data_IF_170311179694
#
_entry.id   IF_170311179694
#
_cell.length_a   1.000
_cell.length_b   1.000
_cell.length_c   1.000
_cell.angle_alpha   90.00
_cell.angle_beta   90.00
_cell.angle_gamma   90.00
#
_symmetry.space_group_name_H-M   'P 1'
#
loop_
_entity.id
_entity.type
_entity.pdbx_description
1 polymer ?
#
# COMPACT_ATOMS: atom_id res chain seq x y z
N UNK A 1 -4.44 3.33 -22.42
CA UNK A 1 -3.59 1.64 -22.83
C UNK A 1 -1.90 2.10 -23.28
N UNK A 2 -2.33 2.77 -24.53
CA UNK A 2 -1.40 2.58 -25.04
C UNK A 2 0.45 3.17 -24.28
N UNK A 3 0.03 4.49 -23.56
CA UNK A 3 1.23 4.80 -22.57
C UNK A 3 1.33 3.38 -21.40
N UNK A 4 0.47 2.62 -21.32
CA UNK A 4 0.70 1.66 -19.74
C UNK A 4 1.64 0.87 -20.27
N UNK A 5 1.29 0.49 -22.00
CA UNK A 5 1.84 -0.31 -22.51
C UNK A 5 3.67 0.12 -22.42
N UNK A 6 3.87 1.13 -23.16
CA UNK A 6 5.12 2.25 -23.22
C UNK A 6 5.73 1.33 -22.15
N UNK A 7 5.04 2.31 -20.94
CA UNK A 7 5.44 1.91 -19.40
C UNK A 7 6.36 0.22 -19.32
N UNK A 8 5.52 -0.12 -19.41
CA UNK A 8 5.50 -1.70 -19.27
C UNK A 8 6.80 -2.36 -19.75
N UNK A 9 7.17 -2.08 -21.03
CA UNK A 9 8.00 -2.39 -21.55
C UNK A 9 9.43 -1.89 -21.27
N UNK A 10 9.58 -0.63 -20.79
CA UNK A 10 10.72 0.45 -19.82
C UNK A 10 10.68 -0.39 -18.49
N UNK A 11 9.45 -0.73 -17.78
CA UNK A 11 9.85 -1.09 -16.65
C UNK A 11 10.53 -2.90 -16.54
N UNK A 12 10.00 -3.75 -17.62
CA UNK A 12 10.58 -4.76 -17.88
C UNK A 12 12.05 -4.76 -18.21
N UNK A 13 12.52 -4.20 -18.87
CA UNK A 13 14.00 -3.81 -19.13
C UNK A 13 14.96 -3.55 -17.59
N UNK A 14 14.48 -2.56 -16.68
CA UNK A 14 14.67 -1.95 -15.54
C UNK A 14 13.91 -3.64 -14.80
N UNK A 15 13.86 -4.18 -14.88
CA UNK A 15 13.53 -5.45 -13.65
C UNK A 15 12.11 -4.84 -12.79
N UNK A 16 11.81 -3.64 -13.14
CA UNK A 16 10.54 -3.14 -12.39
C UNK A 16 8.65 -3.45 -12.83
N UNK A 17 8.14 -3.52 -11.36
CA UNK A 17 6.42 -3.87 -11.86
C UNK A 17 6.09 -3.09 -11.65
N UNK A 18 4.94 -2.96 -12.36
CA UNK A 18 4.35 -1.34 -12.71
C UNK A 18 2.61 -1.70 -11.56
N UNK A 19 2.81 -1.64 -10.32
CA UNK A 19 0.81 -1.76 -9.24
C UNK A 19 0.84 -0.50 -9.72
N UNK A 20 -0.75 -0.65 -10.40
CA UNK A 20 -1.73 0.33 -10.55
C UNK A 20 -2.56 0.44 -9.99
N UNK A 21 -2.99 1.73 -9.08
CA UNK A 21 -3.82 1.75 -7.78
C UNK A 21 -5.02 2.76 -8.37
N UNK A 22 -6.16 1.53 -8.41
CA UNK A 22 -7.35 2.40 -8.45
C UNK A 22 -7.62 3.51 -7.15
N UNK A 23 -8.01 4.47 -7.58
CA UNK A 23 -8.53 5.18 -6.05
C UNK A 23 -10.30 5.80 -6.05
N UNK A 24 -10.32 6.04 -4.91
CA UNK A 24 -11.54 6.55 -4.60
C UNK A 24 -12.04 7.73 -5.71
N UNK A 25 -13.46 7.97 -5.90
CA UNK A 25 -14.07 8.57 -6.62
C UNK A 25 -13.51 10.38 -6.42
N UNK A 26 -12.86 10.77 -5.56
CA UNK A 26 -12.79 11.94 -4.81
C UNK A 26 -11.05 12.00 -5.48
N UNK A 27 -10.65 11.34 -6.12
CA UNK A 27 -9.06 11.66 -6.47
C UNK A 27 -8.69 11.32 -7.66
N UNK A 28 -9.65 10.63 -8.30
CA UNK A 28 -9.44 10.47 -9.81
C UNK A 28 -10.41 9.93 -10.48
N UNK A 29 -11.22 9.95 -11.76
CA UNK A 29 -12.54 10.13 -12.44
C UNK A 29 -11.83 8.52 -13.03
N UNK A 30 -10.76 7.90 -13.24
CA UNK A 30 -10.35 7.27 -14.24
C UNK A 30 -10.56 5.40 -13.72
N UNK A 31 -9.94 5.29 -13.07
CA UNK A 31 -9.51 4.00 -12.15
C UNK A 31 -9.87 3.83 -10.71
N UNK A 32 -11.22 3.14 -10.28
CA UNK A 32 -12.01 3.18 -8.73
C UNK A 32 -11.97 2.13 -8.40
N UNK A 33 -12.44 1.00 -9.02
CA UNK A 33 -12.98 -0.33 -9.00
C UNK A 33 -11.55 -1.21 -8.71
N UNK A 34 -11.28 -2.08 -8.13
CA UNK A 34 -10.12 -3.35 -8.07
C UNK A 34 -10.72 -4.14 -9.31
N UNK A 35 -11.97 -4.91 -9.26
CA UNK A 35 -12.42 -5.40 -10.48
C UNK A 35 -12.29 -4.58 -12.10
N UNK A 36 -12.01 -3.41 -12.34
CA UNK A 36 -11.65 -2.61 -13.46
C UNK A 36 -10.26 -2.30 -13.69
N UNK A 37 -9.69 -2.21 -12.25
CA UNK A 37 -8.14 -2.31 -12.46
C UNK A 37 -7.55 -3.92 -12.58
N UNK A 38 -8.29 -5.07 -12.71
CA UNK A 38 -7.86 -6.24 -12.74
C UNK A 38 -8.38 -6.36 -14.37
N UNK A 39 -9.24 -5.92 -14.43
CA UNK A 39 -9.73 -5.85 -16.20
C UNK A 39 -8.57 -5.11 -17.30
N UNK A 40 -8.09 -4.12 -16.50
CA UNK A 40 -7.25 -3.33 -17.25
C UNK A 40 -5.91 -3.88 -17.72
N UNK A 41 -5.57 -4.18 -16.24
CA UNK A 41 -4.07 -5.27 -16.27
C UNK A 41 -4.18 -6.40 -17.43
N UNK A 42 -5.20 -7.29 -17.56
CA UNK A 42 -5.81 -8.23 -18.14
C UNK A 42 -5.35 -7.94 -19.78
N UNK A 43 -5.84 -6.41 -20.20
CA UNK A 43 -6.22 -5.88 -21.16
C UNK A 43 -4.79 -5.27 -21.76
N UNK A 44 -4.03 -4.80 -20.81
CA UNK A 44 -2.68 -4.59 -21.56
C UNK A 44 -1.70 -5.35 -21.30
N UNK A 45 -1.95 -6.72 -21.14
CA UNK A 45 -1.12 -8.01 -21.49
C UNK A 45 0.30 -8.07 -20.86
N UNK A 46 0.58 -7.12 -20.82
CA UNK A 46 2.12 -7.85 -20.32
C UNK A 46 2.02 -8.07 -18.25
N UNK A 47 3.54 -9.24 -18.22
CA UNK A 47 3.51 -9.39 -16.96
C UNK A 47 4.19 -8.65 -15.88
N UNK A 48 4.61 -8.02 -16.30
CA UNK A 48 4.97 -6.78 -14.97
C UNK A 48 4.42 -5.52 -15.17
N UNK A 49 2.87 -6.00 -15.22
CA UNK A 49 1.69 -4.61 -14.93
C UNK A 49 0.90 -5.76 -14.06
N UNK A 50 0.57 -4.58 -13.04
CA UNK A 50 -0.28 -5.59 -11.65
C UNK A 50 -1.03 -4.53 -11.19
N UNK A 51 -1.88 -5.56 -10.00
CA UNK A 51 -2.65 -4.15 -9.10
C UNK A 51 -2.31 -4.08 -8.45
N UNK A 52 -2.22 -2.72 -7.60
CA UNK A 52 -2.12 -2.21 -6.01
C UNK A 52 -3.23 -1.92 -5.09
N UNK A 53 -3.43 -2.62 -4.53
CA UNK A 53 -4.79 -2.57 -3.74
C UNK A 53 -4.63 -1.75 -2.38
N UNK A 54 -5.03 -0.98 -2.04
CA UNK A 54 -5.61 -0.11 -1.00
C UNK A 54 -6.46 -0.33 -0.12
N UNK A 55 -6.44 -0.70 1.17
CA UNK A 55 -7.79 -0.56 1.58
C UNK A 55 -8.75 0.93 2.12
N UNK A 56 -8.35 1.91 2.06
CA UNK A 56 -8.85 2.86 1.97
C UNK A 56 -9.30 3.23 0.97
N UNK A 57 -8.71 3.26 -0.48
CA UNK A 57 -9.69 3.48 -1.91
C UNK A 57 -10.41 1.87 -1.64
N UNK A 58 -10.32 1.17 -1.46
CA UNK A 58 -11.02 -0.52 -1.85
C UNK A 58 -12.58 -0.34 -0.60
N UNK A 59 -12.52 0.65 0.38
CA UNK A 59 -13.46 0.39 2.03
C UNK A 59 -14.49 1.46 1.05
N UNK A 60 -13.96 2.77 0.13
CA UNK A 60 -14.98 3.52 -0.61
C UNK A 60 -16.11 3.19 -1.61
N UNK A 61 -14.98 2.23 -2.43
CA UNK A 61 -15.63 1.96 -3.79
C UNK A 61 -16.10 0.41 -3.84
N UNK A 62 -15.66 -0.38 -3.44
CA UNK A 62 -15.76 -1.98 -3.05
C UNK A 62 -17.18 -2.05 -2.10
N UNK A 63 -17.78 -3.03 -2.55
CA UNK A 63 -19.24 -3.10 -1.80
C UNK A 63 -17.98 -4.25 -0.14
N UNK A 64 -17.22 -5.01 -0.21
CA UNK A 64 -16.24 -5.74 0.53
C UNK A 64 -15.12 -5.41 0.69
N UNK A 65 -13.74 -4.77 0.98
CA UNK A 65 -12.51 -5.07 0.81
C UNK A 65 -12.09 -6.23 0.37
N UNK A 66 -12.50 -6.87 1.25
CA UNK A 66 -12.17 -8.58 1.31
C UNK A 66 -12.99 -9.56 0.18
N UNK A 67 -13.40 -8.93 -0.23
CA UNK A 67 -13.85 -9.77 -1.91
C UNK A 67 -13.07 -9.39 -2.50
N UNK A 68 -12.68 -7.79 -2.71
CA UNK A 68 -11.88 -7.35 -3.76
C UNK A 68 -10.31 -8.06 -3.74
N UNK A 69 -9.90 -8.27 -2.36
CA UNK A 69 -8.91 -8.81 -2.80
C UNK A 69 -9.16 -10.13 -3.68
N UNK A 70 -9.86 -10.66 -3.12
CA UNK A 70 -10.12 -11.87 -4.21
C UNK A 70 -10.57 -11.59 -5.35
N UNK A 71 -10.96 -11.15 -6.01
CA UNK A 71 -11.01 -10.72 -7.14
C UNK A 71 -10.16 -10.10 -8.47
N UNK A 72 -9.16 -9.82 -7.44
CA UNK A 72 -7.61 -9.13 -8.09
C UNK A 72 -7.02 -10.22 -7.86
N UNK A 73 -7.29 -11.53 -7.47
CA UNK A 73 -5.66 -12.92 -6.70
C UNK A 73 -5.10 -13.03 -7.97
N UNK A 74 -5.37 -12.66 -9.08
CA UNK A 74 -3.85 -13.34 -10.23
C UNK A 74 -3.25 -12.08 -10.44
N UNK A 75 -3.91 -10.65 -10.51
CA UNK A 75 -3.33 -9.60 -10.65
C UNK A 75 -2.50 -8.56 -9.37
N UNK A 76 -2.74 -9.52 -8.33
CA UNK A 76 -2.32 -8.29 -7.23
C UNK A 76 -0.76 -8.19 -7.20
N UNK A 77 -0.37 -7.09 -7.22
CA UNK A 77 0.96 -7.12 -7.29
C UNK A 77 1.70 -5.88 -5.83
N UNK A 78 0.66 -5.31 -5.08
CA UNK A 78 0.96 -4.60 -3.77
C UNK A 78 0.28 -4.27 -3.22
N UNK A 79 0.39 -3.94 -1.45
CA UNK A 79 -0.82 -3.73 -0.88
C UNK A 79 -0.21 -2.66 0.28
N UNK A 80 -1.18 -1.40 -0.08
CA UNK A 80 -1.00 -0.50 1.20
C UNK A 80 -2.27 -0.74 1.70
N UNK A 81 -1.39 -0.55 3.57
CA UNK A 81 -2.49 -0.81 4.67
C UNK A 81 -2.86 0.84 4.94
N UNK A 82 -4.04 1.19 5.06
CA UNK A 82 -4.70 2.24 5.00
C UNK A 82 -6.23 2.38 5.75
N UNK A 83 -6.32 2.29 6.86
CA UNK A 83 -7.87 2.83 7.63
C UNK A 83 -8.59 3.56 6.75
N UNK A 84 -9.79 3.46 7.01
CA UNK A 84 -10.87 4.20 6.37
C UNK A 84 -10.91 5.65 6.56
N UNK A 85 -10.02 6.48 7.66
CA UNK A 85 -9.99 7.67 7.80
C UNK A 85 -8.62 8.52 7.33
N UNK A 86 -7.53 7.36 7.52
CA UNK A 86 -5.89 6.65 6.80
C UNK A 86 -5.58 6.94 8.22
N UNK A 87 -6.01 7.06 9.47
CA UNK A 87 -5.92 6.84 10.88
C UNK A 87 -4.72 5.43 11.20
N UNK A 88 -5.00 4.81 12.56
CA UNK A 88 -4.57 3.61 12.67
C UNK A 88 -4.82 2.45 12.56
N UNK A 89 -4.93 1.38 11.91
CA UNK A 89 -5.25 0.54 11.65
C UNK A 89 -5.70 -0.39 13.12
N UNK A 90 -7.26 -0.61 13.03
CA UNK A 90 -8.14 -1.49 14.17
C UNK A 90 -8.90 -0.25 14.82
N UNK A 91 -8.51 0.86 14.64
CA UNK A 91 -9.26 2.36 15.16
C UNK A 91 -10.25 2.82 13.72
N UNK A 92 -10.44 1.99 13.27
CA UNK A 92 -11.71 2.32 12.00
C UNK A 92 -12.23 1.56 12.27
N UNK A 93 -13.16 1.44 10.88
CA UNK A 93 -14.05 0.73 10.59
C UNK A 93 -13.66 -0.25 9.40
N UNK A 94 -12.41 -0.59 8.63
CA UNK A 94 -11.56 -1.69 7.73
C UNK A 94 -12.28 -2.96 8.45
N UNK A 95 -12.68 -3.85 7.51
CA UNK A 95 -12.23 -5.14 8.03
C UNK A 95 -11.15 -6.03 7.90
N UNK A 96 -10.41 -5.42 8.70
CA UNK A 96 -8.61 -6.29 8.68
C UNK A 96 -9.28 -7.26 8.59
N UNK A 97 -9.35 -8.15 9.56
CA UNK A 97 -9.31 -9.69 9.20
C UNK A 97 -9.84 -10.46 8.20
N UNK A 98 -10.82 -9.76 7.72
CA UNK A 98 -11.51 -10.36 6.24
C UNK A 98 -10.08 -9.85 5.54
N UNK A 99 -9.82 -8.82 5.23
CA UNK A 99 -8.93 -8.62 4.36
C UNK A 99 -7.57 -9.73 4.20
N UNK A 100 -6.79 -9.90 5.72
CA UNK A 100 -5.68 -10.20 6.00
C UNK A 100 -6.03 -12.12 5.20
N UNK A 101 -7.41 -12.27 5.69
CA UNK A 101 -7.61 -13.69 5.54
C UNK A 101 -7.89 -13.39 3.91
N UNK A 102 -8.19 -13.02 3.47
CA UNK A 102 -8.36 -12.64 1.89
C UNK A 102 -7.28 -13.17 1.18
N UNK A 103 -6.02 -12.15 1.67
CA UNK A 103 -4.90 -12.23 1.16
C UNK A 103 -3.80 -13.55 2.15
N UNK A 104 -4.09 -14.26 2.75
CA UNK A 104 -3.88 -15.53 2.87
C UNK A 104 -4.18 -16.20 1.99
N UNK A 105 -5.98 -16.15 1.63
CA UNK A 105 -6.55 -17.39 0.95
C UNK A 105 -6.06 -17.74 -0.42
N UNK A 106 -5.52 -15.72 -0.70
CA UNK A 106 -5.26 -15.86 -2.40
C UNK A 106 -3.55 -16.22 -2.28
N UNK A 107 -2.75 -16.58 -1.25
CA UNK A 107 -1.41 -16.63 -0.71
C UNK A 107 -0.50 -16.07 -1.52
N UNK A 108 -1.31 -14.67 -1.05
CA UNK A 108 -0.31 -13.07 -1.52
C UNK A 108 0.56 -13.56 -0.24
N UNK A 109 1.94 -12.89 -1.29
CA UNK A 109 3.43 -13.31 -1.03
C UNK A 109 4.71 -11.87 -1.20
N UNK A 110 3.40 -10.87 -2.02
CA UNK A 110 4.47 -9.33 -1.78
C UNK A 110 4.60 -8.63 -0.57
N UNK A 111 5.10 -7.45 -0.96
CA UNK A 111 5.08 -6.57 0.25
C UNK A 111 3.41 -5.67 0.29
N UNK A 112 3.75 -6.02 1.92
CA UNK A 112 2.16 -4.86 2.84
C UNK A 112 2.75 -3.43 3.13
N UNK A 113 2.65 -2.27 2.47
CA UNK A 113 3.30 -1.24 2.88
C UNK A 113 2.21 -0.45 3.93
N UNK A 114 2.64 0.50 4.82
CA UNK A 114 1.60 1.39 5.58
C UNK A 114 1.87 2.49 5.21
N UNK A 115 1.00 3.01 4.14
CA UNK A 115 0.51 4.29 3.68
C UNK A 115 0.05 5.66 4.92
N UNK A 116 1.22 6.74 5.04
CA UNK A 116 1.21 7.42 6.21
C UNK A 116 1.11 8.63 5.70
N UNK A 117 0.52 9.32 6.44
CA UNK A 117 -0.07 11.18 6.68
C UNK A 117 0.08 11.57 7.65
N UNK A 118 1.61 11.26 8.15
CA UNK A 118 2.11 12.01 9.36
C UNK A 118 3.06 13.31 8.79
N UNK A 119 2.35 14.31 9.54
CA UNK A 119 2.33 16.03 9.28
C UNK A 119 2.73 16.02 7.66
N UNK A 120 1.52 15.61 7.10
CA UNK A 120 1.65 16.31 5.72
C UNK A 120 2.48 17.31 5.02
N UNK A 121 3.04 17.85 4.66
CA UNK A 121 3.40 19.33 3.50
C UNK A 121 2.03 19.47 3.10
N UNK A 122 1.75 20.79 2.83
CA UNK A 122 0.22 21.27 2.38
C UNK A 122 -0.26 20.90 0.92
N UNK A 123 0.62 20.74 0.15
CA UNK A 123 0.31 19.62 -1.00
C UNK A 123 -0.39 18.35 -0.95
N UNK A 124 0.35 17.72 0.01
CA UNK A 124 -0.10 16.12 0.04
C UNK A 124 -1.28 16.16 1.19
N UNK A 125 -1.71 17.10 2.25
CA UNK A 125 -2.56 17.58 2.84
C UNK A 125 -3.65 17.78 2.38
N UNK A 126 -3.65 18.17 0.89
CA UNK A 126 -4.65 18.73 0.53
C UNK A 126 -5.06 18.08 -0.93
N UNK A 127 -4.24 16.74 -1.37
CA UNK A 127 -4.54 15.74 -2.36
C UNK A 127 -5.36 14.69 -1.33
N UNK A 128 -4.69 14.29 -0.36
CA UNK A 128 -4.84 13.60 0.42
C UNK A 128 -6.14 13.58 1.47
N UNK A 129 -6.83 15.12 1.67
CA UNK A 129 -7.71 15.61 2.35
C UNK A 129 -7.71 15.54 4.00
N UNK A 130 -6.26 15.66 4.02
CA UNK A 130 -5.78 15.12 5.85
C UNK A 130 -5.66 16.89 6.93
N UNK A 131 -7.20 16.56 7.16
CA UNK A 131 -7.89 18.04 7.74
C UNK A 131 -7.50 18.15 9.36
N UNK A 132 -7.35 16.87 9.78
CA UNK A 132 -7.31 16.37 11.57
C UNK A 132 -6.05 15.32 11.50
N UNK A 133 -5.36 15.87 12.97
CA UNK A 133 -4.37 14.63 12.91
C UNK A 133 -4.82 13.41 13.12
N UNK A 134 -3.89 12.68 12.51
CA UNK A 134 -4.15 10.96 12.75
C UNK A 134 -3.93 10.84 14.26
N UNK A 135 -3.00 10.82 14.36
CA UNK A 135 -1.88 10.50 15.84
C UNK A 135 -1.52 11.51 16.78
N UNK A 136 -1.65 11.50 18.17
CA UNK A 136 0.03 12.51 18.63
C UNK A 136 0.90 13.14 17.79
N UNK A 137 1.56 12.29 17.03
CA UNK A 137 2.36 11.93 16.69
C UNK A 137 2.86 11.42 15.08
N UNK A 138 3.63 11.27 14.00
CA UNK A 138 4.09 10.39 13.21
C UNK A 138 4.96 9.21 13.83
N UNK A 139 5.62 9.22 14.72
CA UNK A 139 5.95 8.53 15.47
C UNK A 139 4.95 7.54 16.13
N UNK A 140 4.12 7.59 16.52
CA UNK A 140 3.10 6.91 17.14
C UNK A 140 2.14 6.25 16.17
N UNK A 141 1.56 7.57 15.37
CA UNK A 141 1.20 6.56 14.00
C UNK A 141 1.56 5.61 13.62
N UNK A 142 3.43 5.69 13.00
CA UNK A 142 3.74 4.77 12.47
C UNK A 142 4.22 3.46 13.33
N UNK A 143 4.38 3.15 14.72
CA UNK A 143 4.57 2.20 15.54
C UNK A 143 3.52 1.59 16.07
N UNK A 144 2.04 1.93 15.98
CA UNK A 144 0.82 1.30 16.07
C UNK A 144 -0.05 0.91 15.19
N UNK A 145 0.57 1.05 14.25
CA UNK A 145 -0.12 0.98 12.84
C UNK A 145 0.51 -0.50 12.42
N UNK A 146 2.08 -0.71 12.59
CA UNK A 146 2.90 -2.05 12.32
C UNK A 146 2.79 -2.41 13.47
N UNK A 147 2.32 -2.41 15.15
CA UNK A 147 2.09 -3.27 16.04
C UNK A 147 1.00 -3.87 15.50
N UNK A 148 -0.25 -3.09 15.14
CA UNK A 148 -1.62 -3.53 14.86
C UNK A 148 -1.35 -5.02 13.71
N UNK A 149 -1.11 -4.59 12.53
CA UNK A 149 -1.03 -5.44 11.52
C UNK A 149 0.04 -6.18 12.14
N UNK A 150 1.05 -6.40 12.19
CA UNK A 150 2.36 -7.55 12.78
C UNK A 150 1.11 -8.38 13.59
N UNK A 151 0.59 -8.22 15.13
CA UNK A 151 -0.06 -8.67 15.84
C UNK A 151 -1.75 -9.47 14.83
N UNK A 152 -1.98 -9.14 14.14
CA UNK A 152 -3.65 -9.47 13.54
C UNK A 152 -3.04 -10.08 12.79
N UNK A 153 -1.96 -10.42 11.90
CA UNK A 153 -1.63 -11.40 10.72
C UNK A 153 -1.06 -12.40 11.50
N UNK A 154 -0.34 -12.24 12.47
CA UNK A 154 0.09 -13.63 13.33
C UNK A 154 -0.81 -14.63 13.78
N UNK A 155 -2.28 -13.82 14.07
CA UNK A 155 -3.61 -14.17 14.58
C UNK A 155 -4.22 -14.86 13.33
N UNK A 156 -4.23 -14.55 12.26
CA UNK A 156 -4.98 -14.84 10.35
C UNK A 156 -3.67 -16.26 10.28
N UNK A 157 -2.71 -16.19 11.05
CA UNK A 157 -1.50 -17.08 10.55
C UNK A 157 -0.80 -16.72 9.25
N UNK A 158 -0.87 -15.14 9.00
CA UNK A 158 0.29 -14.89 7.93
C UNK A 158 1.87 -14.94 8.44
N UNK A 159 2.65 -15.90 8.30
CA UNK A 159 3.93 -15.95 8.78
C UNK A 159 4.95 -15.63 8.22
N UNK A 160 5.08 -15.28 6.87
CA UNK A 160 5.61 -14.78 5.76
C UNK A 160 6.14 -13.46 5.65
N UNK A 161 7.09 -12.94 5.46
CA UNK A 161 7.42 -11.59 5.29
C UNK A 161 6.64 -10.56 5.45
N UNK A 162 5.90 -10.06 6.42
CA UNK A 162 6.01 -8.52 6.76
C UNK A 162 7.48 -7.78 6.89
N UNK A 163 8.14 -7.61 5.80
CA UNK A 163 9.01 -6.80 5.84
C UNK A 163 8.41 -5.08 5.33
N UNK A 164 8.13 -4.71 6.66
CA UNK A 164 7.55 -3.27 6.60
C UNK A 164 9.16 -2.85 6.39
N UNK A 165 8.81 -2.13 5.33
CA UNK A 165 9.97 -0.92 4.99
C UNK A 165 9.13 0.04 5.25
N UNK A 166 9.50 0.88 6.55
CA UNK A 166 9.12 2.22 7.34
C UNK A 166 9.35 3.41 6.30
N UNK A 167 8.10 4.20 6.39
CA UNK A 167 8.00 5.29 5.68
C UNK A 167 7.73 5.49 4.51
N UNK A 168 6.95 5.62 3.69
CA UNK A 168 6.47 7.01 2.87
C UNK A 168 6.61 7.86 3.54
N UNK A 169 7.70 8.39 3.47
CA UNK A 169 7.37 10.19 4.01
C UNK A 169 7.11 11.44 2.95
N UNK A 170 6.10 11.84 2.90
CA UNK A 170 6.08 12.94 1.81
C UNK A 170 6.96 13.87 2.66
N UNK A 171 7.98 14.09 2.95
CA UNK A 171 9.07 14.77 3.70
C UNK A 171 9.19 16.26 2.30
N UNK A 172 8.23 17.21 2.68
CA UNK A 172 8.35 18.48 1.94
C UNK A 172 8.54 19.20 3.24
N UNK A 173 9.50 19.75 3.64
CA UNK A 173 9.78 20.67 3.98
C UNK A 173 11.19 21.60 3.67
N UNK A 174 10.81 22.86 2.84
CA UNK A 174 11.45 24.18 2.82
C UNK A 174 12.62 24.66 3.52
N UNK A 175 12.98 23.53 4.55
CA UNK A 175 14.04 24.12 5.47
C UNK A 175 14.76 23.06 5.77
N UNK A 176 16.26 23.09 5.16
CA UNK A 176 17.49 22.29 5.66
C UNK A 176 17.16 22.13 7.07
N UNK A 177 17.20 20.42 7.71
CA UNK A 177 17.86 20.46 8.96
C UNK A 177 18.23 20.93 9.62
N UNK A 178 18.65 21.71 11.05
CA UNK A 178 19.09 21.67 11.89
C UNK A 178 19.28 20.77 12.78
N UNK A 179 20.55 19.83 12.60
CA UNK A 179 21.50 18.88 13.33
C UNK A 179 21.45 17.78 12.79
N UNK A 180 22.30 17.38 12.87
CA UNK A 180 23.19 15.71 12.22
C UNK A 180 22.31 14.59 12.91
N UNK A 181 21.34 14.17 12.75
CA UNK A 181 21.35 12.76 12.75
C UNK A 181 21.80 11.94 12.36
N UNK A 182 22.84 10.86 13.02
CA UNK A 182 24.07 10.31 13.30
C UNK A 182 23.06 9.30 11.90
N UNK A 183 23.54 9.15 10.49
CA UNK A 183 23.66 7.89 9.60
C UNK A 183 24.37 6.61 9.49
N UNK A 184 23.88 6.11 10.89
CA UNK A 184 25.32 4.82 11.84
C UNK A 184 24.16 4.18 11.95
N UNK A 185 22.62 4.15 12.29
CA UNK A 185 21.84 3.15 12.88
C UNK A 185 20.85 2.59 11.93
N UNK A 186 21.15 2.92 10.53
CA UNK A 186 20.37 1.77 9.58
C UNK A 186 21.43 1.67 8.37
N UNK A 187 21.91 0.09 8.46
CA UNK A 187 22.92 -0.40 7.36
C UNK A 187 22.63 -1.79 6.91
N UNK A 188 22.74 -2.02 5.82
CA UNK A 188 21.69 -2.51 5.08
C UNK A 188 20.94 -3.92 5.12
N UNK A 189 19.58 -3.99 5.27
CA UNK A 189 18.92 -5.19 4.76
C UNK A 189 18.23 -5.13 3.72
N UNK A 190 18.20 -4.47 2.73
CA UNK A 190 17.75 -4.38 1.70
C UNK A 190 18.10 -5.25 0.46
N UNK A 191 17.02 -5.88 0.24
CA UNK A 191 16.67 -6.54 -1.03
C UNK A 191 16.23 -7.63 -1.09
N UNK A 192 14.97 -8.22 -1.37
CA UNK A 192 14.35 -9.15 -2.26
C UNK A 192 13.32 -10.33 -1.27
N UNK A 193 11.92 -10.18 -1.33
CA UNK A 193 12.10 -11.43 -1.02
C UNK A 193 12.66 -12.28 -1.36
N UNK A 194 12.60 -13.54 -0.52
CA UNK A 194 13.58 -14.95 -1.06
C UNK A 194 12.43 -15.86 -1.70
N UNK A 195 12.49 -16.25 -2.77
CA UNK A 195 12.16 -16.80 -3.58
C UNK A 195 12.54 -18.25 -3.65
N UNK A 196 13.69 -18.63 -2.50
CA UNK A 196 14.03 -20.22 -3.33
C UNK A 196 13.41 -21.21 -2.32
N UNK A 197 12.45 -20.96 -1.25
CA UNK A 197 11.26 -21.89 -1.10
C UNK A 197 10.28 -22.02 -2.20
N UNK A 198 10.36 -22.61 -3.03
CA UNK A 198 9.25 -23.36 -3.61
C UNK A 198 9.39 -25.08 -3.94
#
# INVERSE_FOLDING_TARGET
MEGLRAAARQGEELGVTLCIEPLNRFETYFLNTQEDAARLVREVGAHNVRVHFDTFHANIEGRHPANSVRAISKELGHVHISENDRGIPGTGHVDWRGVLTALKEIEYNGWMTIESFAEPGPELAAAAAIWRDLAPSGDELARRRLQFIKSLSRKVGIWWTVTFNSLLFAYDSGHAPQAPWSAGAIAPAFFSPDHSKR
#
